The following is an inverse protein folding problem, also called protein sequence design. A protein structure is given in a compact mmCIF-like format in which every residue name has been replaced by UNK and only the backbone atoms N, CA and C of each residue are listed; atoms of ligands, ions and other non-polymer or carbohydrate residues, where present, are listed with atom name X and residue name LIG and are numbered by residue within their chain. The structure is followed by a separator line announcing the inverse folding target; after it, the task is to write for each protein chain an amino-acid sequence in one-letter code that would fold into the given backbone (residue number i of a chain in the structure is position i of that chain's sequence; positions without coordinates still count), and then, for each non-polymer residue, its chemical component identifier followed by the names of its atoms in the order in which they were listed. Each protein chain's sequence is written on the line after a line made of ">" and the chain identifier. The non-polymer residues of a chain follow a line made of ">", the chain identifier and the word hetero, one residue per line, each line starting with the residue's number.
data_IF_695081845571
#
_entry.id   IF_695081845571
#
_cell.length_a   1.000
_cell.length_b   1.000
_cell.length_c   1.000
_cell.angle_alpha   90.00
_cell.angle_beta   90.00
_cell.angle_gamma   90.00
#
_symmetry.space_group_name_H-M   'P 1'
#
loop_
_entity.id
_entity.type
_entity.pdbx_description
1 polymer ?
#
# COMPACT_ATOMS: atom_id res chain seq x y z
N UNK A 1 -7.22 -24.13 2.06
CA UNK A 1 -8.77 -25.36 1.15
C UNK A 1 -8.32 -26.53 1.62
N UNK A 2 -7.67 -27.74 1.69
CA UNK A 2 -7.66 -28.59 2.07
C UNK A 2 -8.38 -28.79 3.57
N UNK A 3 -7.80 -28.27 4.37
CA UNK A 3 -7.96 -28.09 6.22
C UNK A 3 -9.97 -27.25 5.82
N UNK A 4 -10.87 -26.92 5.01
CA UNK A 4 -11.25 -26.71 4.84
C UNK A 4 -11.48 -24.71 5.66
N UNK A 5 -10.31 -24.30 5.77
CA UNK A 5 -10.22 -22.71 5.88
C UNK A 5 -10.40 -21.96 4.99
N UNK A 6 -10.81 -20.54 5.62
CA UNK A 6 -10.92 -19.82 4.35
C UNK A 6 -9.60 -18.64 4.61
N UNK A 7 -9.13 -18.58 2.91
CA UNK A 7 -7.91 -17.79 2.78
C UNK A 7 -8.40 -16.11 2.76
N UNK A 8 -7.85 -15.30 3.45
CA UNK A 8 -7.80 -14.27 3.61
C UNK A 8 -6.27 -12.86 3.00
N UNK A 9 -6.53 -12.31 2.29
CA UNK A 9 -5.65 -10.80 1.80
C UNK A 9 -5.91 -10.05 1.90
N UNK A 10 -4.98 -9.26 2.32
CA UNK A 10 -5.16 -7.84 2.65
C UNK A 10 -4.27 -7.76 1.46
N UNK A 11 -4.69 -6.98 0.25
CA UNK A 11 -4.57 -6.40 -0.66
C UNK A 11 -4.50 -4.92 -0.89
N UNK A 12 -3.83 -4.25 0.14
CA UNK A 12 -3.90 -2.64 0.36
C UNK A 12 -2.74 -2.59 -0.84
N UNK A 13 -1.86 -3.12 -0.73
CA UNK A 13 -0.12 -1.91 -0.94
C UNK A 13 -0.61 -2.83 -2.59
N UNK A 14 -0.66 -3.90 -3.46
CA UNK A 14 -1.19 -4.20 -4.50
C UNK A 14 -2.53 -3.78 -5.56
N UNK A 15 -2.69 -2.66 -4.80
CA UNK A 15 -4.35 -1.80 -5.24
C UNK A 15 -5.56 -2.87 -5.73
N UNK A 16 -6.29 -2.46 -6.53
CA UNK A 16 -7.37 -3.05 -6.48
C UNK A 16 -7.80 -3.91 -8.22
N UNK A 17 -6.53 -3.73 -8.66
CA UNK A 17 -6.17 -4.31 -10.08
C UNK A 17 -5.85 -5.33 -10.17
N UNK A 18 -5.97 -6.27 -9.16
CA UNK A 18 -5.58 -8.02 -9.21
C UNK A 18 -6.41 -8.59 -8.54
N UNK A 19 -7.57 -8.73 -8.09
CA UNK A 19 -8.68 -8.86 -8.18
C UNK A 19 -9.17 -10.35 -8.98
N UNK A 20 -9.71 -11.42 -8.55
CA UNK A 20 -9.69 -12.57 -9.09
C UNK A 20 -8.53 -13.45 -9.97
N UNK A 21 -7.64 -12.66 -9.59
CA UNK A 21 -6.32 -13.80 -10.28
C UNK A 21 -5.60 -14.88 -9.18
N UNK A 22 -6.34 -14.75 -8.03
CA UNK A 22 -5.67 -15.41 -7.11
C UNK A 22 -6.89 -16.52 -6.70
N UNK A 23 -6.50 -17.78 -5.97
CA UNK A 23 -7.60 -18.71 -5.68
C UNK A 23 -7.78 -18.12 -4.06
N UNK A 24 -8.31 -17.06 -3.65
CA UNK A 24 -8.20 -16.53 -2.33
C UNK A 24 -9.98 -16.25 -2.09
N UNK A 25 -10.18 -16.42 -1.25
CA UNK A 25 -12.04 -16.23 -1.07
C UNK A 25 -12.24 -15.15 -0.31
N UNK A 26 -11.15 -14.27 0.18
CA UNK A 26 -11.61 -12.76 0.68
C UNK A 26 -10.42 -11.82 0.26
N UNK A 27 -10.57 -10.69 -0.65
CA UNK A 27 -9.91 -9.48 -0.41
C UNK A 27 -10.31 -8.35 0.87
N UNK A 28 -9.14 -8.29 1.26
CA UNK A 28 -9.44 -7.26 2.40
C UNK A 28 -8.59 -6.00 1.76
N UNK A 29 -9.38 -4.67 1.88
CA UNK A 29 -8.35 -3.21 2.01
C UNK A 29 -8.73 -1.84 2.83
N UNK A 30 -7.32 -1.40 3.22
CA UNK A 30 -7.95 -0.10 3.77
C UNK A 30 -8.27 1.11 2.28
N UNK A 31 -9.50 1.03 2.43
CA UNK A 31 -10.17 2.51 1.70
C UNK A 31 -9.51 3.44 1.88
N UNK A 32 -8.73 4.08 3.70
CA UNK A 32 -7.88 5.16 4.26
C UNK A 32 -6.69 5.37 3.45
N UNK A 33 -6.63 4.31 2.18
CA UNK A 33 -5.09 4.43 1.44
C UNK A 33 -4.90 5.07 0.40
N UNK A 34 -5.11 4.07 -1.22
CA UNK A 34 -5.09 4.92 -2.31
C UNK A 34 -6.55 4.70 -2.97
N UNK A 35 -7.37 4.19 -2.39
CA UNK A 35 -8.95 4.06 -2.52
C UNK A 35 -9.64 5.89 -2.47
N UNK A 36 -9.17 6.43 -0.74
CA UNK A 36 -9.82 7.94 -0.77
C UNK A 36 -8.85 8.62 -1.56
N UNK A 37 -7.00 8.01 -1.29
CA UNK A 37 -6.48 8.65 -2.16
C UNK A 37 -6.08 10.59 -1.64
N UNK A 38 -6.28 10.70 -0.72
CA UNK A 38 -6.26 12.55 0.03
C UNK A 38 -5.94 12.27 1.51
N UNK A 39 -5.81 11.24 2.36
CA UNK A 39 -5.40 11.41 3.59
C UNK A 39 -6.32 11.99 4.85
N UNK A 40 -7.82 11.84 4.22
CA UNK A 40 -8.71 12.63 4.73
C UNK A 40 -10.09 11.44 5.25
N UNK A 41 -10.00 10.31 5.20
CA UNK A 41 -10.61 9.09 5.34
C UNK A 41 -10.11 8.19 6.12
N UNK A 42 -11.09 7.38 6.69
CA UNK A 42 -10.57 6.21 7.42
C UNK A 42 -11.65 5.50 7.01
N UNK A 43 -11.56 3.92 6.28
CA UNK A 43 -12.15 2.82 6.30
C UNK A 43 -11.55 1.38 5.59
N UNK A 44 -12.42 0.71 5.77
CA UNK A 44 -12.14 -0.49 4.98
C UNK A 44 -13.28 -1.31 3.96
N UNK A 45 -12.82 -2.51 2.97
CA UNK A 45 -13.83 -2.99 2.52
C UNK A 45 -12.92 -4.08 2.23
N UNK A 46 -13.93 -5.54 2.25
CA UNK A 46 -14.32 -7.10 1.61
C UNK A 46 -14.65 -7.17 0.48
N UNK A 47 -14.40 -7.61 -0.07
CA UNK A 47 -14.43 -7.97 -1.45
C UNK A 47 -14.64 -9.64 -1.36
N UNK A 48 -15.51 -10.63 -1.90
CA UNK A 48 -15.84 -11.57 -1.55
C UNK A 48 -16.86 -12.45 -2.38
N UNK A 49 -16.99 -13.74 -2.56
CA UNK A 49 -18.18 -14.20 -3.11
C UNK A 49 -19.19 -13.80 -2.38
N UNK A 50 -20.86 -13.85 -3.02
CA UNK A 50 -21.79 -13.29 -2.19
C UNK A 50 -22.28 -13.54 -1.02
N UNK A 51 -22.00 -15.00 -1.13
CA UNK A 51 -22.29 -15.61 0.68
C UNK A 51 -21.56 -15.38 1.97
N UNK A 52 -20.05 -15.25 1.56
CA UNK A 52 -19.26 -14.46 2.75
C UNK A 52 -19.64 -13.36 2.55
N UNK A 53 -19.67 -12.30 1.82
CA UNK A 53 -20.02 -10.82 1.77
C UNK A 53 -21.22 -10.59 2.48
N UNK A 54 -22.41 -11.44 2.52
CA UNK A 54 -23.52 -11.12 3.13
C UNK A 54 -23.48 -11.49 4.40
N UNK A 55 -22.60 -12.47 4.86
CA UNK A 55 -22.30 -13.03 6.05
C UNK A 55 -21.51 -11.99 7.17
N UNK A 56 -20.32 -11.88 6.59
CA UNK A 56 -19.63 -10.23 6.85
C UNK A 56 -20.75 -9.21 7.21
N UNK A 57 -21.68 -8.86 6.67
CA UNK A 57 -22.11 -7.26 6.22
C UNK A 57 -23.45 -7.83 7.56
N UNK A 58 -23.89 -8.90 7.83
CA UNK A 58 -24.93 -9.11 9.07
C UNK A 58 -24.08 -8.92 10.30
N UNK A 59 -22.57 -9.76 10.34
CA UNK A 59 -22.09 -9.12 11.91
C UNK A 59 -21.51 -7.50 11.91
N UNK A 60 -21.42 -7.10 10.88
CA UNK A 60 -21.25 -5.34 10.50
C UNK A 60 -21.81 -4.96 10.94
N UNK A 61 -23.38 -5.04 10.50
CA UNK A 61 -24.84 -4.18 11.39
C UNK A 61 -24.87 -4.40 13.23
N UNK A 62 -24.39 -5.57 12.97
CA UNK A 62 -24.49 -6.34 14.70
C UNK A 62 -23.25 -4.98 15.56
N UNK A 63 -21.98 -5.41 14.90
CA UNK A 63 -20.73 -4.80 15.59
C UNK A 63 -20.78 -3.36 15.08
N UNK A 64 -21.35 -2.62 14.49
CA UNK A 64 -21.52 -1.42 13.99
C UNK A 64 -20.29 -1.03 13.49
N UNK A 65 -19.41 -1.84 12.99
CA UNK A 65 -18.43 -1.31 12.06
C UNK A 65 -18.75 -0.65 10.64
N UNK A 66 -19.22 0.01 10.29
CA UNK A 66 -19.83 1.09 9.39
C UNK A 66 -19.62 2.18 8.75
N UNK A 67 -19.00 2.30 7.60
CA UNK A 67 -18.42 3.40 7.00
C UNK A 67 -20.11 4.25 6.78
N UNK A 68 -19.63 6.12 7.65
CA UNK A 68 -20.62 7.26 7.34
C UNK A 68 -20.62 7.68 6.80
N UNK A 69 -22.10 8.14 5.99
CA UNK A 69 -22.17 8.65 4.30
C UNK A 69 -21.34 9.50 4.02
N UNK A 70 -20.41 10.42 4.62
CA UNK A 70 -19.51 11.32 4.37
C UNK A 70 -18.06 10.98 4.19
N UNK A 71 -18.01 9.99 4.75
CA UNK A 71 -17.09 9.21 4.32
C UNK A 71 -16.76 8.16 3.45
N UNK A 72 -18.06 7.71 3.32
CA UNK A 72 -18.54 6.55 1.69
C UNK A 72 -18.38 8.07 0.52
N UNK A 73 -18.71 8.85 0.81
CA UNK A 73 -18.59 10.24 -0.54
C UNK A 73 -17.56 10.41 -0.59
N UNK A 74 -16.17 10.54 0.52
CA UNK A 74 -15.61 11.38 0.33
C UNK A 74 -14.70 9.47 -0.79
N UNK A 75 -14.45 8.26 -0.10
CA UNK A 75 -13.93 7.08 -0.76
C UNK A 75 -14.72 7.34 -2.61
N UNK A 76 -15.69 7.28 -2.90
CA UNK A 76 -16.17 7.36 -3.96
C UNK A 76 -15.76 8.58 -4.75
N UNK A 77 -15.61 9.73 -4.22
CA UNK A 77 -14.84 10.59 -4.89
C UNK A 77 -13.28 10.10 -5.49
N UNK A 78 -12.39 9.86 -4.33
CA UNK A 78 -11.13 9.30 -4.00
C UNK A 78 -11.03 8.48 -5.81
N UNK A 79 -11.87 7.02 -5.68
CA UNK A 79 -12.15 6.19 -6.80
C UNK A 79 -12.34 6.47 -8.07
N UNK A 80 -12.98 8.13 -7.99
CA UNK A 80 -12.80 8.37 -9.76
C UNK A 80 -11.63 8.72 -10.46
N UNK A 81 -10.33 8.94 -9.32
CA UNK A 81 -8.98 9.08 -9.75
C UNK A 81 -8.25 7.84 -9.76
N UNK A 82 -8.85 7.09 -9.19
CA UNK A 82 -8.06 5.80 -8.32
C UNK A 82 -6.74 5.20 -9.61
N UNK A 83 -6.88 4.99 -10.51
CA UNK A 83 -6.18 4.50 -11.40
C UNK A 83 -4.61 5.75 -12.22
N UNK A 84 -5.55 6.56 -12.44
CA UNK A 84 -4.87 7.87 -12.78
C UNK A 84 -3.36 8.23 -11.47
N UNK A 85 -3.76 8.76 -10.70
CA UNK A 85 -3.16 7.99 -9.38
C UNK A 85 -2.16 7.29 -8.75
N UNK A 86 -2.81 5.80 -8.67
CA UNK A 86 -1.98 4.42 -8.69
C UNK A 86 -0.80 4.70 -9.86
N UNK A 87 -1.18 4.72 -11.01
CA UNK A 87 0.27 4.36 -12.38
C UNK A 87 0.76 5.58 -12.24
N UNK A 88 0.51 6.70 -12.09
CA UNK A 88 1.67 8.24 -11.94
C UNK A 88 2.81 7.67 -10.73
N UNK A 89 1.71 7.18 -9.31
CA UNK A 89 2.68 6.85 -8.11
C UNK A 89 3.32 5.36 -8.74
N UNK A 90 3.41 4.81 -9.63
CA UNK A 90 3.88 3.38 -9.51
C UNK A 90 4.69 3.82 -10.34
N UNK A 91 4.96 4.74 -11.43
CA UNK A 91 5.93 5.04 -12.21
C UNK A 91 7.07 5.51 -11.56
N UNK A 92 6.85 7.13 -10.55
CA UNK A 92 7.29 7.72 -10.07
C UNK A 92 8.62 6.86 -8.92
N UNK A 93 8.10 5.72 -7.90
CA UNK A 93 8.61 4.84 -7.53
C UNK A 93 9.61 4.00 -7.99
N UNK A 94 9.10 3.57 -9.14
CA UNK A 94 10.08 3.02 -10.07
C UNK A 94 11.55 3.70 -10.46
N UNK A 95 10.84 5.07 -10.97
CA UNK A 95 12.02 5.97 -11.39
C UNK A 95 13.05 6.38 -10.06
N UNK A 96 12.53 6.84 -8.78
CA UNK A 96 12.91 6.80 -7.52
C UNK A 96 13.71 5.76 -7.03
N UNK A 97 12.92 4.26 -7.19
CA UNK A 97 14.52 2.75 -6.73
C UNK A 97 15.14 2.84 -7.21
N UNK A 98 15.26 3.22 -9.17
CA UNK A 98 16.24 3.36 -9.99
C UNK A 98 17.30 4.41 -9.36
N UNK A 99 17.28 5.28 -9.39
CA UNK A 99 17.74 6.29 -8.57
C UNK A 99 18.24 5.89 -7.33
N UNK A 100 17.74 5.52 -6.15
CA UNK A 100 18.32 5.19 -5.45
C UNK A 100 19.46 3.94 -5.24
N UNK A 101 19.11 3.00 -6.32
CA UNK A 101 20.01 1.61 -6.84
C UNK A 101 21.30 2.17 -7.13
N UNK A 102 21.81 3.25 -7.68
CA UNK A 102 22.73 4.22 -8.21
C UNK A 102 23.48 4.93 -7.29
N UNK A 103 22.99 5.20 -6.15
CA UNK A 103 23.12 6.38 -5.17
C UNK A 103 24.30 5.90 -4.26
N UNK A 104 25.11 6.52 -4.10
CA UNK A 104 26.34 6.23 -3.40
C UNK A 104 26.24 6.14 -1.76
N UNK A 105 25.41 6.98 -0.92
CA UNK A 105 24.62 6.80 0.00
C UNK A 105 23.77 5.76 0.75
N UNK A 106 23.18 4.80 -0.51
CA UNK A 106 22.01 3.66 -0.24
C UNK A 106 22.80 2.64 -0.59
N UNK A 107 23.03 1.65 0.60
CA UNK A 107 23.25 0.27 0.19
C UNK A 107 22.52 -0.55 -0.35
N UNK A 108 21.56 -0.85 -0.06
CA UNK A 108 20.24 -1.42 -0.96
C UNK A 108 19.20 -0.92 -1.11
N UNK A 109 18.16 -1.33 -2.42
CA UNK A 109 16.82 -0.89 -2.87
C UNK A 109 16.10 -2.26 -2.25
N UNK A 110 14.89 -2.19 -1.50
CA UNK A 110 13.86 -2.97 -1.82
C UNK A 110 12.69 -2.70 -2.63
N UNK A 111 12.66 -3.38 -3.27
CA UNK A 111 11.35 -2.93 -5.14
C UNK A 111 11.69 -3.96 -5.78
N UNK A 112 10.20 -4.46 -5.45
CA UNK A 112 9.99 -5.61 -6.37
C UNK A 112 10.33 -5.25 -8.59
N UNK A 113 10.18 -3.97 -8.61
CA UNK A 113 10.26 -3.34 -10.12
C UNK A 113 11.86 -3.36 -10.34
N UNK A 114 12.74 -3.48 -9.41
CA UNK A 114 14.19 -3.65 -9.66
C UNK A 114 14.30 -5.22 -10.36
N UNK A 115 14.96 -5.29 -11.49
CA UNK A 115 15.62 -6.85 -11.61
C UNK A 115 16.15 -7.48 -10.81
N UNK A 116 17.33 -6.61 -9.94
CA UNK A 116 18.35 -7.32 -8.62
C UNK A 116 17.21 -8.00 -7.70
N UNK A 117 16.15 -7.76 -7.79
CA UNK A 117 14.79 -7.55 -6.50
C UNK A 117 14.79 -9.24 -6.60
N UNK A 118 15.26 -10.16 -5.54
CA UNK A 118 14.99 -11.73 -5.48
C UNK A 118 13.51 -12.28 -5.82
N UNK A 119 12.43 -11.43 -6.12
CA UNK A 119 11.12 -11.89 -5.94
C UNK A 119 10.73 -10.87 -7.84
N UNK A 120 11.76 -10.33 -8.07
CA UNK A 120 11.09 -9.68 -9.12
C UNK A 120 10.47 -10.31 -10.42
N UNK A 121 10.62 -11.87 -10.94
CA UNK A 121 9.97 -12.42 -12.05
C UNK A 121 8.96 -12.74 -10.96
N UNK A 122 8.50 -13.14 -9.91
CA UNK A 122 7.23 -13.63 -9.65
C UNK A 122 6.42 -12.17 -9.35
N UNK A 123 6.97 -11.02 -9.08
CA UNK A 123 6.32 -10.04 -9.74
C UNK A 123 5.73 -9.49 -10.69
N UNK A 124 6.53 -9.31 -11.65
CA UNK A 124 6.43 -9.75 -12.74
C UNK A 124 5.34 -10.43 -13.36
N UNK A 125 5.32 -11.81 -12.83
CA UNK A 125 3.71 -12.49 -13.01
C UNK A 125 2.86 -11.88 -12.85
N UNK A 126 2.68 -11.61 -11.90
CA UNK A 126 1.40 -11.23 -11.00
C UNK A 126 0.83 -10.02 -10.66
N UNK A 127 2.35 -8.93 -11.01
CA UNK A 127 1.33 -7.45 -10.67
C UNK A 127 1.50 -6.65 -11.77
N UNK A 128 0.41 -6.06 -12.35
CA UNK A 128 0.68 -5.14 -13.43
C UNK A 128 1.97 -3.97 -13.38
N UNK A 129 1.55 -3.35 -11.92
CA UNK A 129 2.47 -2.22 -11.60
C UNK A 129 3.15 -3.02 -10.62
N UNK A 130 4.36 -2.52 -10.13
CA UNK A 130 5.25 -3.04 -8.94
C UNK A 130 5.15 -2.22 -7.43
N UNK A 131 3.99 -1.90 -7.54
CA UNK A 131 3.79 -0.86 -6.49
C UNK A 131 4.40 0.40 -6.22
N UNK A 132 3.98 1.35 -5.19
CA UNK A 132 4.56 2.55 -4.60
C UNK A 132 5.19 2.86 -3.52
N UNK A 133 5.48 1.35 -2.91
CA UNK A 133 6.49 1.41 -1.94
C UNK A 133 7.87 1.48 -2.11
N UNK A 134 9.03 1.86 -2.03
CA UNK A 134 10.45 1.67 -1.86
C UNK A 134 10.63 1.79 -0.71
N UNK A 135 11.36 0.49 -0.41
CA UNK A 135 12.02 0.97 0.93
C UNK A 135 13.72 0.46 0.99
N UNK A 136 14.75 0.91 1.43
CA UNK A 136 16.07 1.28 1.15
C UNK A 136 17.16 1.38 2.54
N UNK A 137 17.70 0.80 2.53
CA UNK A 137 18.76 1.01 3.82
C UNK A 137 20.09 1.55 3.36
N UNK A 138 20.58 2.82 4.17
CA UNK A 138 21.72 4.19 3.91
C UNK A 138 22.49 3.58 4.65
N UNK A 139 23.78 3.88 3.65
CA UNK A 139 25.00 2.68 3.45
C UNK A 139 25.74 3.12 4.83
N UNK A 140 25.81 4.18 5.87
CA UNK A 140 25.81 4.19 6.85
C UNK A 140 25.27 4.04 7.88
N UNK A 141 24.10 3.42 7.53
CA UNK A 141 22.94 2.23 8.79
C UNK A 141 22.37 3.13 9.81
N UNK A 142 22.23 3.03 10.58
CA UNK A 142 20.77 3.42 11.28
C UNK A 142 21.48 5.14 11.86
N UNK A 143 22.76 5.42 11.87
CA UNK A 143 22.57 6.92 12.60
C UNK A 143 22.82 7.78 11.84
N UNK A 144 22.62 7.51 9.99
CA UNK A 144 22.40 8.52 8.84
C UNK A 144 20.85 8.68 9.07
N UNK A 145 20.11 8.03 9.43
CA UNK A 145 18.54 7.81 9.20
C UNK A 145 17.78 9.42 9.95
N UNK A 146 18.27 9.59 10.81
CA UNK A 146 18.03 10.64 11.31
C UNK A 146 17.91 12.08 10.85
N UNK A 147 19.70 12.52 10.59
CA UNK A 147 19.82 13.32 9.69
C UNK A 147 19.64 13.42 7.94
N UNK A 148 19.54 12.29 7.48
CA UNK A 148 18.73 12.18 6.31
C UNK A 148 17.35 12.88 6.14
N UNK A 149 16.35 12.25 7.44
CA UNK A 149 15.01 12.63 6.83
C UNK A 149 14.65 13.98 7.35
N UNK A 150 14.93 14.90 8.90
CA UNK A 150 15.58 15.90 8.82
C UNK A 150 16.03 16.84 7.09
N UNK A 151 16.66 16.16 6.38
CA UNK A 151 17.05 17.16 5.37
C UNK A 151 16.25 17.15 4.48
N UNK A 152 14.88 16.24 4.36
CA UNK A 152 14.01 15.78 3.26
C UNK A 152 13.34 17.12 3.66
N UNK A 153 12.75 17.97 1.89
CA UNK A 153 12.22 19.39 2.03
C UNK A 153 10.39 18.68 1.83
N UNK A 154 10.04 18.27 0.95
CA UNK A 154 9.03 17.81 0.66
C UNK A 154 8.31 16.45 0.61
N UNK A 155 8.88 15.64 1.62
CA UNK A 155 8.10 14.23 2.19
C UNK A 155 7.63 14.82 3.56
N UNK A 156 6.47 14.38 3.77
CA UNK A 156 6.06 14.10 5.04
C UNK A 156 6.32 13.14 5.99
N UNK A 157 7.13 13.46 7.29
CA UNK A 157 7.33 12.02 7.83
C UNK A 157 5.94 11.29 8.93
N UNK A 158 5.48 10.68 8.21
CA UNK A 158 4.57 9.92 8.91
C UNK A 158 4.16 8.55 8.39
N UNK A 159 3.48 7.99 9.17
CA UNK A 159 3.24 6.05 8.83
C UNK A 159 1.97 6.32 7.99
N UNK A 160 2.04 6.27 6.33
CA UNK A 160 0.82 5.78 5.86
C UNK A 160 1.22 5.68 4.47
N UNK A 161 0.40 5.48 3.18
CA UNK A 161 0.96 5.53 1.99
C UNK A 161 0.13 5.70 1.37
N UNK A 162 -0.15 6.22 -0.22
CA UNK A 162 -1.69 6.09 -1.48
C UNK A 162 -2.11 7.30 -1.09
N UNK A 163 -1.85 8.48 -0.35
CA UNK A 163 -2.27 9.55 -0.52
C UNK A 163 -1.52 10.68 -1.44
N UNK A 164 -1.71 11.71 -1.94
CA UNK A 164 -1.30 12.28 -3.10
C UNK A 164 0.22 13.05 -2.47
N UNK A 165 0.30 13.06 -0.93
CA UNK A 165 1.53 13.37 -0.64
C UNK A 165 2.79 12.22 -0.79
N UNK A 166 3.99 13.11 -1.12
CA UNK A 166 5.29 12.09 -0.46
C UNK A 166 5.41 11.83 0.89
N UNK A 167 5.50 10.37 1.01
CA UNK A 167 5.87 10.22 2.77
C UNK A 167 6.91 9.37 2.55
N UNK A 168 7.43 9.63 3.90
CA UNK A 168 8.61 8.94 4.14
C UNK A 168 8.21 8.64 5.83
N UNK A 169 8.68 6.81 5.40
CA UNK A 169 8.20 6.30 7.19
C UNK A 169 9.63 5.60 7.70
N UNK A 170 10.78 6.29 8.43
CA UNK A 170 11.99 5.46 9.01
C UNK A 170 11.11 4.91 10.76
N UNK A 171 11.59 3.50 10.18
CA UNK A 171 11.22 2.36 11.33
C UNK A 171 11.62 2.69 13.00
N UNK A 172 12.64 3.62 12.95
CA UNK A 172 13.99 3.29 13.99
C UNK A 172 12.71 4.52 14.74
N UNK A 173 12.16 5.63 14.02
CA UNK A 173 11.44 6.92 14.62
C UNK A 173 10.43 6.74 14.85
N UNK A 174 9.51 5.54 15.13
CA UNK A 174 8.56 4.65 14.99
C UNK A 174 8.55 3.77 15.91
N UNK A 175 9.32 4.15 17.15
CA UNK A 175 9.24 2.92 18.03
C UNK A 175 7.79 3.39 19.14
N UNK A 176 6.85 2.88 18.83
CA UNK A 176 5.89 3.18 20.21
C UNK A 176 6.52 1.94 21.08
N UNK A 177 6.60 3.10 22.28
CA UNK A 177 6.90 2.30 23.62
C UNK A 177 5.43 1.37 24.03
#
# INVERSE_FOLDING_TARGET
>A
HAAGALTVMDNTFAGFHNHGQYGVDLFVHSLTKYASGHGDVMGGAVIARKELAQAIRREGVLLGPLLDPHAAFLVMRGMKTYYLRYEAQAASALRIAQFLAEHPAVSRVHYPGLPDHPRHALAHAQMREFGTIVTYDLARGAEAVRPFVDALEFFAITPSLGSVESLVMPPQLLKVH
#
